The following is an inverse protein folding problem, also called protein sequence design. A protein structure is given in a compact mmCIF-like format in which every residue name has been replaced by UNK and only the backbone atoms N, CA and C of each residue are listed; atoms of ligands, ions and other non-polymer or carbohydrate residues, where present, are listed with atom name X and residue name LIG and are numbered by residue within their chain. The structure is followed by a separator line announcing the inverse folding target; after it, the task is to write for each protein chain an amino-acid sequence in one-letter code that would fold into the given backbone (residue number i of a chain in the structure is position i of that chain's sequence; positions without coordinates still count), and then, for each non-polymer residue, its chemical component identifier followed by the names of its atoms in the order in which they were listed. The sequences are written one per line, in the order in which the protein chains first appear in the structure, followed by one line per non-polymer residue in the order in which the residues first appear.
data_IF_185170101606
#
_entry.id   IF_185170101606
#
_cell.length_a   1.000
_cell.length_b   1.000
_cell.length_c   1.000
_cell.angle_alpha   90.00
_cell.angle_beta   90.00
_cell.angle_gamma   90.00
#
_symmetry.space_group_name_H-M   'P 1'
#
loop_
_entity.id
_entity.type
_entity.pdbx_description
1 polymer ?
#
# COMPACT_ATOMS: atom_id res chain seq x y z
N UNK A 1 27.09 -11.88 -14.84
CA UNK A 1 28.14 -11.34 -13.66
C UNK A 1 28.01 -12.27 -12.21
N UNK A 2 27.85 -13.37 -12.27
CA UNK A 2 27.06 -13.54 -10.55
C UNK A 2 28.68 -13.93 -10.15
N UNK A 3 28.79 -13.68 -8.41
CA UNK A 3 29.98 -14.30 -8.24
C UNK A 3 29.95 -15.56 -8.08
N UNK A 4 31.37 -16.71 -7.64
CA UNK A 4 31.72 -17.72 -7.79
C UNK A 4 30.56 -18.63 -7.15
N UNK A 5 30.25 -18.27 -5.86
CA UNK A 5 28.94 -19.13 -4.92
C UNK A 5 27.91 -18.84 -5.30
N UNK A 6 27.40 -18.05 -6.39
CA UNK A 6 25.78 -18.08 -6.97
C UNK A 6 26.25 -19.11 -8.15
N UNK A 7 27.29 -18.99 -8.78
CA UNK A 7 27.20 -19.87 -9.86
C UNK A 7 27.36 -21.56 -9.56
N UNK A 8 28.05 -21.52 -8.10
CA UNK A 8 28.21 -22.97 -7.64
C UNK A 8 26.85 -23.21 -7.33
N UNK A 9 25.94 -22.51 -6.52
CA UNK A 9 24.77 -22.67 -6.00
C UNK A 9 23.60 -23.39 -7.43
N UNK A 10 23.71 -22.17 -7.99
CA UNK A 10 23.17 -22.48 -9.67
C UNK A 10 23.62 -24.29 -10.28
N UNK A 11 24.76 -24.39 -10.19
CA UNK A 11 25.59 -25.51 -10.80
C UNK A 11 24.62 -26.80 -9.90
N UNK A 12 24.81 -26.64 -8.59
CA UNK A 12 23.96 -26.94 -7.42
C UNK A 12 22.31 -27.56 -7.46
N UNK A 13 21.91 -27.00 -8.12
CA UNK A 13 20.44 -27.67 -8.57
C UNK A 13 19.62 -26.95 -7.57
N UNK A 14 20.27 -26.44 -6.31
CA UNK A 14 19.16 -25.99 -4.81
C UNK A 14 18.84 -24.67 -5.45
N UNK A 15 19.31 -23.46 -6.26
CA UNK A 15 18.69 -22.55 -6.31
C UNK A 15 17.79 -22.75 -7.43
N UNK A 16 17.68 -23.12 -8.34
CA UNK A 16 16.66 -24.13 -9.24
C UNK A 16 15.47 -24.12 -8.79
N UNK A 17 15.80 -24.58 -7.33
CA UNK A 17 14.12 -25.77 -6.39
C UNK A 17 13.67 -24.68 -6.14
N UNK A 18 14.27 -23.77 -5.35
CA UNK A 18 13.40 -22.45 -4.59
C UNK A 18 13.04 -21.48 -5.76
N UNK A 19 13.20 -20.90 -6.39
CA UNK A 19 13.12 -20.07 -7.27
C UNK A 19 11.85 -20.52 -8.47
N UNK A 20 12.53 -21.51 -9.30
CA UNK A 20 11.67 -21.79 -10.63
C UNK A 20 10.72 -22.66 -10.33
N UNK A 21 10.76 -24.00 -9.63
CA UNK A 21 10.11 -25.24 -9.26
C UNK A 21 8.98 -24.25 -8.08
N UNK A 22 9.06 -23.75 -7.37
CA UNK A 22 8.17 -22.67 -6.65
C UNK A 22 7.19 -21.84 -7.58
N UNK A 23 7.77 -20.97 -8.62
CA UNK A 23 7.38 -20.47 -8.86
C UNK A 23 5.98 -20.88 -9.88
N UNK A 24 7.12 -21.68 -10.81
CA UNK A 24 6.45 -22.72 -11.77
C UNK A 24 5.12 -23.65 -11.13
N UNK A 25 5.34 -24.22 -10.16
CA UNK A 25 4.43 -24.82 -8.99
C UNK A 25 2.89 -24.05 -8.27
N UNK A 26 3.40 -22.71 -8.42
CA UNK A 26 2.16 -21.82 -8.26
C UNK A 26 1.36 -21.26 -9.39
N UNK A 27 2.47 -21.07 -10.60
CA UNK A 27 1.43 -20.89 -11.88
C UNK A 27 0.48 -21.97 -12.44
N UNK A 28 0.84 -23.27 -12.05
CA UNK A 28 -0.14 -25.00 -12.61
C UNK A 28 0.96 -25.50 -13.76
N UNK A 29 2.37 -24.91 -14.16
CA UNK A 29 2.97 -25.22 -15.38
C UNK A 29 4.07 -25.75 -15.08
N UNK A 30 4.16 -26.71 -13.98
CA UNK A 30 5.20 -28.01 -13.86
C UNK A 30 5.08 -28.72 -14.71
N UNK A 31 4.07 -29.21 -15.90
CA UNK A 31 3.88 -30.24 -16.65
C UNK A 31 4.43 -29.68 -17.69
N UNK A 32 4.15 -28.35 -17.55
CA UNK A 32 4.80 -27.77 -18.85
C UNK A 32 6.14 -27.47 -19.53
N UNK A 33 7.10 -27.96 -18.34
CA UNK A 33 8.64 -27.59 -18.62
C UNK A 33 8.81 -28.78 -19.01
N UNK A 34 9.75 -28.90 -19.90
CA UNK A 34 10.48 -30.59 -20.72
C UNK A 34 11.20 -30.55 -19.02
N UNK A 35 11.14 -31.81 -18.76
CA UNK A 35 12.25 -32.81 -18.12
C UNK A 35 13.26 -32.83 -18.34
N UNK A 36 14.20 -33.07 -19.21
CA UNK A 36 15.28 -33.55 -19.57
C UNK A 36 15.89 -32.09 -20.72
N UNK A 37 17.29 -31.42 -20.37
CA UNK A 37 17.60 -30.10 -20.99
C UNK A 37 18.62 -29.89 -20.31
N UNK A 38 19.49 -29.52 -20.73
CA UNK A 38 21.14 -29.08 -20.75
C UNK A 38 20.79 -27.82 -20.05
N UNK A 39 19.89 -26.98 -20.33
CA UNK A 39 19.57 -25.24 -19.56
C UNK A 39 18.42 -24.80 -20.12
N UNK A 40 17.98 -24.56 -19.09
CA UNK A 40 16.23 -23.52 -19.01
C UNK A 40 15.96 -22.61 -18.73
N UNK A 41 15.99 -21.29 -19.54
CA UNK A 41 16.26 -20.11 -19.08
C UNK A 41 14.92 -19.61 -19.19
N UNK A 42 14.25 -18.97 -17.63
CA UNK A 42 12.66 -18.74 -17.64
C UNK A 42 12.78 -17.31 -17.71
N UNK A 43 12.02 -16.54 -18.17
CA UNK A 43 11.73 -15.06 -18.57
C UNK A 43 10.15 -14.60 -17.71
N UNK A 44 10.31 -14.03 -16.66
CA UNK A 44 8.89 -13.45 -16.23
C UNK A 44 8.90 -11.85 -16.78
N UNK A 45 7.48 -11.66 -17.25
CA UNK A 45 7.17 -10.15 -18.01
C UNK A 45 6.58 -9.56 -16.87
N UNK A 46 6.73 -8.61 -15.86
CA UNK A 46 6.16 -7.83 -14.96
C UNK A 46 5.48 -6.37 -16.13
N UNK A 47 4.67 -6.38 -15.95
CA UNK A 47 3.89 -5.08 -16.73
C UNK A 47 4.22 -4.09 -16.65
N UNK A 48 5.64 -3.82 -15.53
CA UNK A 48 5.73 -2.31 -15.54
C UNK A 48 7.32 -2.33 -16.51
N UNK A 49 7.66 -3.46 -16.93
CA UNK A 49 9.05 -3.70 -18.14
C UNK A 49 8.64 -4.03 -19.30
N UNK A 50 7.25 -3.52 -19.56
CA UNK A 50 7.30 -3.57 -21.29
C UNK A 50 7.48 -2.44 -21.89
N UNK A 51 8.68 -2.20 -21.94
CA UNK A 51 9.24 -1.46 -23.16
C UNK A 51 9.36 -2.62 -24.52
N UNK A 52 8.65 -2.65 -25.35
CA UNK A 52 9.21 -4.11 -26.06
C UNK A 52 10.10 -3.46 -27.49
N UNK A 53 11.18 -2.69 -26.96
CA UNK A 53 12.62 -2.83 -27.84
C UNK A 53 13.58 -3.81 -27.41
N UNK A 54 14.54 -4.30 -27.72
CA UNK A 54 14.60 -4.72 -29.22
C UNK A 54 14.68 -5.94 -29.35
N UNK A 55 14.12 -6.98 -28.78
CA UNK A 55 14.25 -8.76 -29.47
C UNK A 55 13.35 -9.09 -31.05
N UNK A 56 12.34 -8.22 -31.26
CA UNK A 56 11.41 -8.68 -32.45
C UNK A 56 11.45 -7.55 -33.38
N UNK A 57 11.75 -7.35 -34.50
CA UNK A 57 11.34 -6.57 -35.44
C UNK A 57 10.02 -6.46 -35.58
N UNK A 58 10.04 -4.85 -36.02
CA UNK A 58 8.46 -3.97 -35.90
C UNK A 58 7.26 -4.39 -36.33
N UNK A 59 7.79 -5.67 -37.19
CA UNK A 59 6.59 -5.90 -38.45
C UNK A 59 6.17 -7.83 -37.62
N UNK A 60 7.19 -7.94 -37.43
CA UNK A 60 6.66 -9.38 -35.60
C UNK A 60 5.46 -8.77 -34.21
N UNK A 61 6.13 -7.50 -33.67
CA UNK A 61 5.19 -7.13 -33.09
C UNK A 61 4.17 -6.20 -33.78
N UNK A 62 3.59 -6.15 -34.52
CA UNK A 62 2.90 -6.13 -35.09
C UNK A 62 1.44 -7.05 -35.21
N UNK A 63 2.15 -8.33 -35.84
CA UNK A 63 1.53 -9.47 -35.72
C UNK A 63 1.25 -10.36 -34.96
N UNK A 64 2.14 -9.95 -33.71
CA UNK A 64 1.95 -11.18 -32.48
C UNK A 64 0.87 -9.67 -31.42
N UNK A 65 0.85 -8.86 -31.66
CA UNK A 65 -0.15 -7.63 -30.57
C UNK A 65 -1.39 -8.04 -31.27
N UNK A 66 -1.69 -8.03 -32.86
CA UNK A 66 -2.78 -8.66 -33.18
C UNK A 66 -3.24 -9.75 -33.21
N UNK A 67 -2.53 -11.17 -32.58
CA UNK A 67 -3.32 -12.29 -32.18
C UNK A 67 -3.21 -12.07 -30.86
N UNK A 68 -2.42 -11.27 -30.17
CA UNK A 68 -2.22 -11.30 -28.66
C UNK A 68 -3.57 -10.74 -27.83
N UNK A 69 -4.06 -9.77 -28.40
CA UNK A 69 -4.48 -8.72 -28.05
C UNK A 69 -5.97 -9.03 -27.40
N UNK A 70 -5.71 -8.79 -25.49
CA UNK A 70 -6.54 -9.08 -24.83
C UNK A 70 -5.89 -10.80 -24.05
N UNK A 71 -4.92 -11.07 -24.22
CA UNK A 71 -4.64 -11.81 -23.56
C UNK A 71 -3.23 -11.30 -22.66
N UNK A 72 -3.30 -11.94 -21.37
CA UNK A 72 -2.48 -11.50 -20.59
C UNK A 72 -0.99 -12.53 -20.72
N UNK A 73 0.16 -12.07 -21.35
CA UNK A 73 1.40 -12.72 -21.35
C UNK A 73 1.81 -13.70 -20.48
N UNK A 74 1.93 -14.66 -19.92
CA UNK A 74 2.52 -15.26 -18.87
C UNK A 74 3.73 -16.00 -19.60
N UNK A 75 4.77 -16.39 -18.12
CA UNK A 75 6.15 -16.47 -18.24
C UNK A 75 6.52 -17.31 -19.59
N UNK A 76 7.45 -17.40 -20.30
CA UNK A 76 7.71 -17.58 -21.24
C UNK A 76 9.21 -18.72 -21.19
N UNK A 77 9.42 -19.74 -21.82
CA UNK A 77 10.75 -20.41 -21.26
C UNK A 77 11.43 -20.27 -22.87
N UNK A 78 12.81 -20.78 -22.91
CA UNK A 78 13.84 -21.32 -23.69
C UNK A 78 14.06 -22.89 -22.99
N UNK A 79 14.26 -23.62 -23.46
CA UNK A 79 14.88 -24.76 -23.30
C UNK A 79 15.85 -25.08 -24.48
N UNK A 80 17.27 -24.99 -23.69
CA UNK A 80 18.64 -25.75 -24.83
C UNK A 80 18.54 -27.35 -24.51
N UNK A 81 18.19 -27.82 -25.32
CA UNK A 81 18.61 -29.48 -25.30
C UNK A 81 19.92 -30.18 -26.51
N UNK A 82 20.50 -30.45 -26.32
CA UNK A 82 21.63 -31.53 -27.06
C UNK A 82 21.59 -32.90 -27.18
N UNK A 83 20.62 -32.98 -28.38
CA UNK A 83 20.32 -34.65 -28.49
C UNK A 83 21.29 -35.35 -28.80
N UNK A 84 22.29 -34.79 -29.80
CA UNK A 84 23.71 -35.43 -30.61
C UNK A 84 25.17 -34.51 -30.54
N UNK A 85 26.20 -34.62 -30.44
CA UNK A 85 27.16 -34.02 -30.28
C UNK A 85 27.39 -33.34 -31.29
N UNK A 86 26.58 -32.95 -32.14
CA UNK A 86 26.69 -31.55 -33.10
C UNK A 86 25.50 -30.90 -33.57
N UNK A 87 24.26 -30.90 -32.55
CA UNK A 87 23.17 -30.69 -32.86
C UNK A 87 22.63 -29.92 -31.25
N UNK A 88 22.19 -28.60 -31.69
CA UNK A 88 21.62 -27.95 -30.44
C UNK A 88 20.41 -27.51 -30.96
N UNK A 89 19.59 -28.76 -29.93
CA UNK A 89 17.78 -27.93 -30.28
C UNK A 89 17.14 -27.25 -29.67
N UNK A 90 16.58 -25.75 -29.84
CA UNK A 90 16.03 -24.81 -28.99
C UNK A 90 14.58 -25.13 -29.29
N UNK A 91 13.95 -25.38 -27.39
CA UNK A 91 12.68 -25.17 -27.64
C UNK A 91 11.94 -24.25 -27.03
N UNK A 92 11.17 -23.41 -27.58
CA UNK A 92 10.62 -22.08 -26.75
C UNK A 92 9.41 -22.24 -26.64
N UNK A 93 8.80 -22.44 -25.50
CA UNK A 93 7.08 -22.42 -25.03
C UNK A 93 6.97 -20.73 -24.65
N UNK A 94 5.75 -19.75 -25.13
CA UNK A 94 5.10 -18.94 -24.93
C UNK A 94 4.09 -19.51 -24.24
N UNK A 95 3.18 -19.36 -22.68
CA UNK A 95 2.25 -20.15 -22.33
C UNK A 95 0.78 -18.82 -22.31
N UNK A 96 0.03 -19.17 -23.52
CA UNK A 96 -1.12 -18.17 -23.23
C UNK A 96 -1.88 -18.73 -22.43
N UNK A 97 -2.55 -18.48 -21.17
CA UNK A 97 -3.74 -18.96 -20.18
C UNK A 97 -4.35 -18.24 -20.80
N UNK A 98 -5.34 -18.59 -21.08
CA UNK A 98 -6.82 -18.39 -21.40
C UNK A 98 -7.27 -18.31 -19.49
N UNK A 99 -7.67 -16.84 -19.15
CA UNK A 99 -7.55 -16.67 -17.72
C UNK A 99 -9.03 -16.93 -17.55
N UNK A 100 -9.73 -18.42 -17.74
CA UNK A 100 -10.76 -18.68 -16.70
C UNK A 100 -10.07 -19.16 -15.79
N UNK A 101 -10.46 -17.69 -14.91
CA UNK A 101 -9.01 -17.79 -13.38
C UNK A 101 -9.23 -18.92 -12.46
N UNK A 102 -8.68 -20.08 -12.60
CA UNK A 102 -8.53 -20.72 -11.48
C UNK A 102 -7.65 -20.16 -10.12
N UNK A 103 -8.57 -20.18 -9.30
CA UNK A 103 -8.34 -18.93 -8.07
C UNK A 103 -6.81 -19.74 -7.57
N UNK A 104 -6.13 -19.21 -7.99
CA UNK A 104 -4.64 -19.19 -7.66
C UNK A 104 -4.79 -18.93 -5.97
N UNK A 105 -5.06 -20.03 -4.70
CA UNK A 105 -4.83 -19.60 -3.48
C UNK A 105 -4.13 -18.27 -3.15
N UNK A 106 -5.10 -17.07 -2.87
CA UNK A 106 -4.17 -15.84 -2.56
C UNK A 106 -3.21 -16.77 -1.24
N UNK A 107 -2.13 -16.59 -1.66
CA UNK A 107 -1.01 -16.48 -0.43
C UNK A 107 -1.04 -15.01 0.28
N UNK A 108 -1.63 -15.21 1.26
CA UNK A 108 -1.23 -14.10 2.48
C UNK A 108 -0.59 -13.32 2.18
N UNK A 109 -0.80 -12.28 1.52
CA UNK A 109 0.38 -11.72 1.10
C UNK A 109 1.10 -11.36 2.73
N UNK A 110 1.74 -11.43 2.77
CA UNK A 110 1.95 -10.74 4.29
C UNK A 110 1.84 -9.02 4.27
N UNK A 111 0.29 -8.68 4.91
CA UNK A 111 -0.01 -7.37 4.31
C UNK A 111 0.47 -6.82 5.93
N UNK A 112 2.11 -6.13 5.55
CA UNK A 112 2.23 -5.45 6.56
C UNK A 112 2.22 -4.03 6.40
N UNK A 113 1.43 -3.26 7.85
CA UNK A 113 0.87 -1.95 7.61
C UNK A 113 2.37 -0.94 7.69
N UNK A 114 2.49 -0.74 6.53
CA UNK A 114 3.93 0.17 6.33
C UNK A 114 3.50 1.76 7.15
N UNK A 115 3.94 1.74 7.91
CA UNK A 115 4.36 3.02 8.74
C UNK A 115 5.05 3.73 8.09
N UNK A 116 5.11 5.50 7.45
CA UNK A 116 4.99 6.68 7.05
C UNK A 116 6.63 6.45 7.56
N UNK A 117 7.74 6.53 6.82
CA UNK A 117 8.73 7.63 7.91
C UNK A 117 9.36 8.63 6.99
N UNK A 118 9.62 9.35 7.87
CA UNK A 118 10.56 10.96 7.57
C UNK A 118 11.44 10.90 6.20
N UNK A 119 11.59 12.51 5.80
CA UNK A 119 11.25 13.25 6.47
C UNK A 119 9.91 13.67 5.69
N UNK A 120 9.18 13.99 6.70
CA UNK A 120 7.87 14.98 6.41
C UNK A 120 8.07 15.92 6.25
N UNK A 121 6.82 16.69 5.07
CA UNK A 121 7.19 17.99 4.69
C UNK A 121 6.01 19.02 6.04
N UNK A 122 6.44 19.76 6.73
CA UNK A 122 6.07 20.33 7.38
C UNK A 122 5.89 22.65 7.21
N UNK A 123 4.97 22.81 7.27
CA UNK A 123 5.07 24.49 7.27
C UNK A 123 4.98 25.39 7.39
N UNK A 124 5.97 26.18 7.86
CA UNK A 124 6.55 27.21 8.40
C UNK A 124 5.70 28.40 8.35
N UNK A 125 4.77 28.43 9.59
CA UNK A 125 4.01 29.74 9.39
C UNK A 125 4.57 31.08 9.25
N UNK A 126 5.95 31.22 9.97
CA UNK A 126 6.35 32.30 9.91
C UNK A 126 6.52 33.14 8.20
N UNK A 127 7.57 32.22 7.91
CA UNK A 127 7.91 32.31 6.49
C UNK A 127 7.18 31.72 5.34
N UNK A 128 6.22 31.17 5.53
CA UNK A 128 5.53 30.74 4.16
C UNK A 128 6.14 29.34 3.45
N UNK A 129 7.24 28.75 3.88
CA UNK A 129 7.60 28.03 3.05
C UNK A 129 7.37 26.70 4.08
N UNK A 130 8.14 25.56 3.37
CA UNK A 130 8.45 24.52 3.98
C UNK A 130 9.85 24.13 4.46
N UNK A 131 8.93 23.28 5.61
CA UNK A 131 10.33 22.57 6.44
C UNK A 131 10.38 21.29 6.81
N UNK A 132 11.26 20.11 6.76
CA UNK A 132 11.47 19.01 6.87
C UNK A 132 11.27 18.25 8.56
N UNK A 133 10.60 17.67 8.58
CA UNK A 133 10.62 17.06 10.20
C UNK A 133 11.30 15.94 10.14
N UNK A 134 12.00 15.48 11.20
CA UNK A 134 12.79 14.27 10.84
C UNK A 134 12.86 13.25 11.90
N UNK A 135 12.63 12.56 12.12
CA UNK A 135 13.01 11.22 13.27
C UNK A 135 14.41 10.64 12.80
N UNK A 136 15.52 11.31 14.25
CA UNK A 136 16.62 10.57 13.20
C UNK A 136 16.78 8.77 14.07
N UNK A 137 18.05 8.54 13.29
CA UNK A 137 18.31 7.02 13.97
C UNK A 137 18.36 6.72 15.40
N UNK A 138 18.50 7.68 16.64
CA UNK A 138 18.33 7.53 17.84
C UNK A 138 17.34 8.36 18.22
N UNK A 139 16.16 8.16 17.69
CA UNK A 139 14.90 8.53 17.75
C UNK A 139 14.12 9.62 18.25
N UNK A 140 15.61 11.14 18.29
CA UNK A 140 15.60 11.90 18.50
C UNK A 140 14.00 13.07 17.41
N UNK A 141 13.61 13.79 17.35
CA UNK A 141 13.32 14.79 16.19
C UNK A 141 14.18 16.24 15.85
N UNK A 142 13.99 16.25 14.74
CA UNK A 142 14.43 17.42 14.43
C UNK A 142 13.88 18.07 13.18
N UNK A 143 14.03 19.44 13.09
CA UNK A 143 13.57 20.25 12.27
C UNK A 143 14.61 20.91 11.30
N UNK A 144 14.35 20.76 9.81
CA UNK A 144 15.64 21.35 9.33
C UNK A 144 14.66 22.80 8.13
N UNK A 145 14.79 23.76 7.64
CA UNK A 145 14.61 24.93 7.53
C UNK A 145 14.75 24.31 5.49
N UNK A 146 14.06 25.13 4.36
CA UNK A 146 14.22 24.63 2.99
C UNK A 146 15.34 24.45 2.26
N UNK A 147 16.42 24.83 2.99
CA UNK A 147 18.28 24.70 2.21
C UNK A 147 18.25 23.58 3.22
N UNK A 148 17.60 22.62 4.03
CA UNK A 148 18.24 21.83 4.63
C UNK A 148 19.57 21.95 6.07
N UNK A 149 19.31 23.55 6.68
CA UNK A 149 19.63 23.77 8.18
C UNK A 149 19.07 23.48 8.77
N UNK A 150 19.37 22.53 9.88
CA UNK A 150 18.97 22.58 11.48
C UNK A 150 18.53 23.76 12.08
N UNK A 151 17.37 23.45 12.51
CA UNK A 151 16.53 24.67 12.91
C UNK A 151 16.61 24.47 14.60
N UNK A 152 16.05 23.04 15.27
CA UNK A 152 16.30 22.44 16.49
C UNK A 152 16.51 20.57 16.15
N UNK A 153 16.82 20.01 17.50
CA UNK A 153 16.88 19.07 17.32
C UNK A 153 16.42 18.67 19.23
N UNK A 154 15.42 18.13 19.17
CA UNK A 154 14.49 17.56 20.60
C UNK A 154 14.79 15.97 21.14
N UNK A 155 14.73 15.51 21.85
CA UNK A 155 15.18 14.58 22.60
C UNK A 155 13.57 13.72 22.62
N UNK A 156 13.83 13.22 22.19
CA UNK A 156 12.24 11.73 22.05
C UNK A 156 13.07 10.07 21.90
N UNK A 157 11.79 9.50 22.63
CA UNK A 157 12.44 7.90 22.61
C UNK A 157 11.55 6.88 22.15
N UNK A 158 10.75 7.48 21.64
CA UNK A 158 9.35 6.47 20.82
C UNK A 158 9.15 6.49 19.34
N UNK A 159 9.42 5.48 18.83
CA UNK A 159 8.93 5.76 17.32
C UNK A 159 8.16 6.27 16.77
N UNK A 160 7.95 6.90 15.77
CA UNK A 160 6.48 7.85 15.60
C UNK A 160 5.77 6.41 14.70
N UNK A 161 4.65 6.63 14.66
CA UNK A 161 3.50 5.59 14.27
C UNK A 161 3.00 6.05 12.83
N UNK A 162 3.30 6.91 12.44
CA UNK A 162 2.60 7.64 11.14
C UNK A 162 2.84 8.63 10.75
N UNK A 163 2.52 9.84 10.14
CA UNK A 163 2.88 11.21 9.92
C UNK A 163 2.89 12.38 10.64
N UNK A 164 3.61 12.87 9.94
CA UNK A 164 3.42 14.29 10.93
C UNK A 164 2.64 15.51 10.37
N UNK A 165 1.84 15.65 10.63
CA UNK A 165 0.25 16.91 10.34
C UNK A 165 0.64 18.39 10.79
N UNK A 166 0.30 19.36 10.02
CA UNK A 166 0.13 20.66 10.40
C UNK A 166 -1.13 21.04 10.93
N UNK A 167 -1.17 21.56 11.96
CA UNK A 167 -2.35 22.18 12.93
C UNK A 167 -2.19 23.22 13.42
N UNK A 168 -3.26 24.19 13.17
CA UNK A 168 -3.25 25.56 13.96
C UNK A 168 -4.06 25.35 15.00
N UNK A 169 -3.68 25.03 15.90
CA UNK A 169 -4.34 24.41 16.93
C UNK A 169 -4.93 25.61 18.18
N UNK A 170 -4.18 26.60 18.26
CA UNK A 170 -4.68 27.86 18.51
C UNK A 170 -5.62 28.73 17.55
N UNK A 171 -5.91 28.32 16.63
CA UNK A 171 -6.85 29.15 16.06
C UNK A 171 -6.22 30.47 15.47
N UNK A 172 -4.97 30.75 15.61
CA UNK A 172 -4.18 32.02 15.26
C UNK A 172 -2.54 31.91 14.17
N UNK A 173 -3.44 31.25 13.68
CA UNK A 173 -2.42 31.30 12.24
C UNK A 173 -1.12 30.47 12.27
N UNK A 174 -0.67 30.46 13.29
CA UNK A 174 0.73 29.36 14.05
C UNK A 174 0.66 28.21 14.07
N UNK A 175 1.31 27.21 13.05
CA UNK A 175 1.15 26.10 13.14
C UNK A 175 2.39 25.20 14.15
N UNK A 176 1.31 24.10 14.00
CA UNK A 176 1.53 23.17 15.42
C UNK A 176 2.08 21.99 14.51
N UNK A 177 3.28 21.12 14.77
CA UNK A 177 3.32 20.06 14.28
C UNK A 177 2.75 19.09 15.17
N UNK A 178 1.38 18.04 14.52
CA UNK A 178 0.70 17.11 15.46
C UNK A 178 1.47 15.49 14.78
N UNK A 179 2.02 14.44 16.03
CA UNK A 179 2.15 13.21 15.44
C UNK A 179 1.65 12.03 17.00
N UNK A 180 1.92 10.96 16.18
CA UNK A 180 1.55 9.89 16.99
C UNK A 180 3.01 9.09 17.44
N UNK A 181 2.69 8.52 18.48
CA UNK A 181 4.00 7.66 18.79
C UNK A 181 3.39 6.40 20.52
N UNK A 182 3.79 5.46 20.40
CA UNK A 182 3.30 4.21 21.47
C UNK A 182 1.62 4.65 21.43
N UNK A 183 1.05 5.10 22.72
CA UNK A 183 -0.20 4.91 22.90
C UNK A 183 -0.80 6.88 22.76
N UNK A 184 0.45 7.31 22.64
CA UNK A 184 -0.11 9.01 22.55
C UNK A 184 0.26 9.43 21.25
N UNK A 185 -0.87 10.70 21.47
CA UNK A 185 -0.38 11.72 20.63
C UNK A 185 -0.08 13.04 20.98
N UNK A 186 0.63 13.13 20.01
CA UNK A 186 1.66 14.57 20.53
C UNK A 186 2.00 15.74 19.77
N UNK A 187 2.39 17.08 20.21
CA UNK A 187 1.88 17.96 19.55
C UNK A 187 3.38 19.16 19.68
N UNK A 188 4.51 19.45 18.83
CA UNK A 188 5.28 20.06 18.97
C UNK A 188 5.35 21.93 17.98
N UNK A 189 5.38 22.71 18.60
CA UNK A 189 5.51 24.44 18.05
C UNK A 189 6.90 24.09 17.31
N UNK A 190 7.05 25.24 16.59
CA UNK A 190 8.34 25.34 14.93
C UNK A 190 9.39 25.42 15.91
N UNK A 191 9.26 26.05 17.37
CA UNK A 191 10.21 26.38 17.84
C UNK A 191 10.93 25.05 18.63
N UNK A 192 10.64 23.82 18.51
CA UNK A 192 10.83 22.40 19.12
C UNK A 192 9.73 22.12 20.71
N UNK A 193 9.10 22.85 21.28
CA UNK A 193 8.72 23.35 22.43
C UNK A 193 7.50 22.26 22.26
N UNK A 194 7.06 21.27 23.36
CA UNK A 194 6.34 20.75 23.31
C UNK A 194 4.70 21.36 24.10
N UNK A 195 3.47 21.05 23.13
CA UNK A 195 2.58 22.10 23.39
C UNK A 195 1.58 21.60 24.64
N UNK A 196 1.25 22.11 25.39
CA UNK A 196 0.24 21.57 26.22
C UNK A 196 -0.91 22.11 25.70
N UNK A 197 -2.02 21.11 26.41
CA UNK A 197 -1.89 19.55 27.01
C UNK A 197 -1.36 18.41 26.57
N UNK A 198 -0.26 18.34 25.42
CA UNK A 198 -0.03 17.16 25.01
C UNK A 198 1.45 16.77 25.82
N UNK A 199 1.71 15.46 25.38
CA UNK A 199 0.92 14.29 24.86
C UNK A 199 -0.44 14.06 25.82
N UNK A 200 -1.30 13.52 24.52
CA UNK A 200 -2.74 13.16 25.36
C UNK A 200 -2.79 11.65 24.88
N UNK A 201 -2.70 10.75 26.17
CA UNK A 201 -2.52 9.18 26.07
C UNK A 201 -4.34 8.43 25.89
N UNK A 202 -4.38 8.07 24.14
CA UNK A 202 -5.51 7.48 23.98
C UNK A 202 -5.64 6.01 24.86
N UNK A 203 -4.84 5.39 25.42
CA UNK A 203 -4.90 4.48 26.31
C UNK A 203 -4.96 2.98 25.62
N UNK A 204 -4.51 3.26 24.50
CA UNK A 204 -4.22 1.94 23.50
C UNK A 204 -2.98 2.24 22.59
N UNK A 205 -2.13 1.29 22.24
CA UNK A 205 -1.11 1.79 21.60
C UNK A 205 -1.64 2.06 19.91
N UNK A 206 -0.83 2.92 19.01
CA UNK A 206 -1.35 3.25 17.74
C UNK A 206 -0.14 2.54 17.09
N UNK A 207 -0.85 2.07 16.23
CA UNK A 207 -0.62 1.16 15.15
C UNK A 207 -0.04 2.11 13.72
N UNK A 208 -1.11 3.00 13.35
CA UNK A 208 -1.15 3.74 12.11
C UNK A 208 -1.64 4.98 12.72
N UNK A 209 -1.08 6.21 12.89
CA UNK A 209 -1.77 7.47 12.78
C UNK A 209 -1.25 8.30 13.30
N UNK A 210 -1.71 9.51 13.69
CA UNK A 210 -2.76 10.25 13.09
C UNK A 210 -2.92 10.47 11.58
N UNK A 211 -4.26 10.29 11.57
CA UNK A 211 -4.93 10.83 10.08
C UNK A 211 -5.49 12.34 10.49
N UNK A 212 -5.12 13.86 10.23
CA UNK A 212 -5.86 14.64 10.72
C UNK A 212 -6.81 15.28 9.92
N UNK A 213 -7.97 15.69 10.33
CA UNK A 213 -9.32 16.23 9.62
C UNK A 213 -9.81 17.31 10.11
N UNK A 214 -10.09 18.53 9.35
CA UNK A 214 -10.78 19.82 9.82
C UNK A 214 -11.71 19.62 9.00
N UNK A 215 -13.67 19.12 9.88
CA UNK A 215 -14.52 18.76 8.24
C UNK A 215 -15.38 20.07 8.30
N UNK A 216 -14.73 21.21 8.91
CA UNK A 216 -15.76 22.10 9.23
C UNK A 216 -15.19 23.78 8.71
N UNK A 217 -13.81 23.15 8.18
CA UNK A 217 -12.87 24.40 8.09
C UNK A 217 -12.56 25.10 8.93
N UNK A 218 -13.40 25.03 10.34
CA UNK A 218 -13.27 26.18 11.59
C UNK A 218 -12.33 25.81 12.14
N UNK A 219 -10.91 24.96 12.12
CA UNK A 219 -10.08 24.36 12.83
C UNK A 219 -10.19 23.72 14.11
N UNK A 220 -11.63 22.71 14.12
CA UNK A 220 -12.03 21.78 15.20
C UNK A 220 -11.60 20.58 14.35
N UNK A 221 -10.12 20.05 15.13
CA UNK A 221 -9.37 19.22 13.89
C UNK A 221 -10.37 17.96 14.88
N UNK A 222 -10.24 16.66 13.94
CA UNK A 222 -10.60 15.26 14.36
C UNK A 222 -9.51 14.49 14.07
N UNK A 223 -8.78 13.70 14.52
CA UNK A 223 -7.87 12.44 14.18
C UNK A 223 -8.89 11.29 14.17
N UNK A 224 -7.75 10.58 13.00
CA UNK A 224 -8.04 8.92 13.28
C UNK A 224 -6.90 8.36 13.32
N UNK A 225 -6.74 7.27 14.44
CA UNK A 225 -5.79 6.11 14.68
C UNK A 225 -6.43 4.95 14.47
N UNK A 226 -5.67 4.00 14.15
CA UNK A 226 -5.42 2.98 14.15
C UNK A 226 -4.64 1.71 15.06
N UNK A 227 -5.11 1.09 15.76
CA UNK A 227 -5.18 1.21 17.42
C UNK A 227 -4.63 -0.93 17.03
N UNK A 228 -3.80 -1.38 17.96
CA UNK A 228 -3.26 -2.72 17.76
C UNK A 228 -4.32 -3.50 18.01
N UNK A 229 -5.60 -3.28 18.58
CA UNK A 229 -6.87 -4.05 18.34
C UNK A 229 -7.40 -4.10 17.19
N UNK A 230 -7.41 -3.91 15.85
CA UNK A 230 -7.64 -3.74 14.65
C UNK A 230 -8.37 -2.75 14.46
N UNK A 231 -8.86 -1.74 15.06
CA UNK A 231 -9.44 -0.90 15.49
C UNK A 231 -9.51 0.91 15.22
N UNK A 232 -10.72 1.30 14.34
CA UNK A 232 -10.22 2.61 13.96
C UNK A 232 -10.80 3.46 14.68
N UNK A 233 -10.31 4.15 15.25
CA UNK A 233 -11.06 5.24 16.00
C UNK A 233 -11.02 6.55 15.86
N UNK A 234 -12.13 7.70 15.83
CA UNK A 234 -12.32 8.82 15.48
C UNK A 234 -11.73 9.47 17.13
N UNK A 235 -10.92 10.95 17.48
CA UNK A 235 -10.69 11.99 18.69
C UNK A 235 -11.01 12.97 17.97
N UNK A 236 -11.48 13.86 19.12
CA UNK A 236 -10.77 15.47 18.96
C UNK A 236 -9.34 15.59 19.40
N UNK A 237 -8.89 16.66 19.48
CA UNK A 237 -7.76 17.64 20.31
C UNK A 237 -7.99 17.40 21.32
N UNK A 238 -9.15 17.04 22.15
CA UNK A 238 -8.60 16.58 24.20
C UNK A 238 -8.97 15.37 24.09
N UNK A 239 -8.60 14.76 23.01
CA UNK A 239 -9.05 12.88 23.57
C UNK A 239 -10.02 12.39 23.69
N UNK A 240 -11.20 13.35 23.23
CA UNK A 240 -12.79 12.41 23.90
C UNK A 240 -13.07 12.02 22.23
N UNK A 241 -13.71 10.70 22.13
CA UNK A 241 -14.44 9.95 21.27
C UNK A 241 -15.42 11.24 20.39
N UNK A 242 -15.45 11.85 19.19
CA UNK A 242 -17.19 12.78 18.99
C UNK A 242 -17.96 11.87 19.49
N UNK A 243 -19.34 12.86 19.51
CA UNK A 243 -20.97 11.82 19.64
C UNK A 243 -21.69 11.13 18.54
N UNK A 244 -21.72 10.64 18.64
CA UNK A 244 -22.43 9.39 17.41
C UNK A 244 -21.43 8.88 16.91
N UNK A 245 -20.30 9.30 17.31
CA UNK A 245 -18.97 8.09 16.41
C UNK A 245 -19.20 6.89 16.91
N UNK A 246 -19.06 5.65 15.95
CA UNK A 246 -18.87 4.25 16.36
C UNK A 246 -17.36 3.97 15.73
N UNK A 247 -16.44 2.83 16.38
CA UNK A 247 -15.45 2.64 16.09
C UNK A 247 -16.02 1.73 14.63
N UNK A 248 -14.40 1.83 13.55
CA UNK A 248 -14.67 1.25 12.32
C UNK A 248 -13.63 -0.56 12.66
N UNK A 249 -14.23 -1.42 12.27
CA UNK A 249 -13.78 -2.89 12.89
C UNK A 249 -13.71 -3.32 11.92
N UNK A 250 -12.53 -4.48 11.58
CA UNK A 250 -12.94 -5.61 10.69
C UNK A 250 -12.63 -6.93 11.04
N UNK A 251 -12.92 -8.34 10.75
CA UNK A 251 -12.58 -9.17 10.79
C UNK A 251 -10.85 -9.71 9.77
N UNK A 252 -10.76 -8.55 8.92
CA UNK A 252 -9.41 -9.20 8.27
C UNK A 252 -8.53 -8.21 9.06
N UNK A 253 -7.11 -8.13 8.58
CA UNK A 253 -6.12 -6.96 8.95
C UNK A 253 -6.05 -5.36 8.50
N UNK A 254 -6.88 -4.46 9.31
CA UNK A 254 -6.40 -3.08 8.96
C UNK A 254 -5.29 -2.59 8.42
N UNK A 255 -5.06 -2.45 6.93
CA UNK A 255 -3.57 -2.17 6.66
C UNK A 255 -3.40 -0.33 6.29
N UNK A 256 -4.77 0.10 6.55
CA UNK A 256 -4.38 1.76 6.06
C UNK A 256 -5.23 2.58 6.95
N UNK A 257 -4.82 3.80 6.91
CA UNK A 257 -6.12 4.75 7.78
C UNK A 257 -6.80 4.88 6.73
N UNK A 258 -8.03 5.20 6.74
CA UNK A 258 -9.55 5.35 6.29
C UNK A 258 -9.19 6.75 5.03
N UNK A 259 -9.33 6.47 4.05
CA UNK A 259 -9.57 7.33 3.12
C UNK A 259 -11.36 8.17 3.47
N UNK A 260 -11.55 9.50 3.35
CA UNK A 260 -12.49 10.26 3.38
C UNK A 260 -12.64 10.35 1.91
N UNK A 261 -14.10 10.01 1.68
CA UNK A 261 -14.47 10.33 0.34
C UNK A 261 -15.83 11.15 0.46
N UNK A 262 -16.00 12.01 -0.50
CA UNK A 262 -17.11 12.86 -0.14
C UNK A 262 -17.71 12.84 -2.01
N UNK A 263 -19.55 12.84 -1.75
CA UNK A 263 -20.13 12.77 -2.55
C UNK A 263 -21.35 13.88 -2.46
N UNK A 264 -21.29 14.75 -3.06
CA UNK A 264 -22.47 15.68 -2.89
C UNK A 264 -22.11 16.13 -1.69
N UNK A 265 -23.73 16.06 -0.51
CA UNK A 265 -23.71 16.11 0.83
C UNK A 265 -23.40 15.10 1.84
N UNK A 266 -22.87 14.06 1.05
CA UNK A 266 -22.48 12.39 2.09
C UNK A 266 -21.22 12.27 1.78
N UNK A 267 -20.80 11.82 2.96
CA UNK A 267 -19.37 11.19 2.74
C UNK A 267 -19.04 9.89 3.63
N UNK A 268 -18.32 9.08 3.22
CA UNK A 268 -18.22 7.78 3.68
C UNK A 268 -16.29 7.77 4.25
N UNK A 269 -16.09 6.76 4.66
CA UNK A 269 -14.71 6.19 4.86
C UNK A 269 -14.50 4.83 3.84
N UNK A 270 -13.28 5.05 3.01
CA UNK A 270 -12.61 4.21 2.46
C UNK A 270 -11.56 2.68 3.24
N UNK A 271 -11.54 1.53 3.54
CA UNK A 271 -10.45 1.34 4.29
C UNK A 271 -10.09 0.22 3.73
N UNK A 272 -8.53 0.51 4.14
CA UNK A 272 -8.43 -1.06 3.41
C UNK A 272 -7.77 -2.48 4.43
N UNK A 273 -8.14 -3.44 3.87
CA UNK A 273 -7.49 -4.69 4.70
C UNK A 273 -6.56 -5.47 3.98
N UNK A 274 -6.25 -6.52 4.45
CA UNK A 274 -5.53 -7.57 3.58
C UNK A 274 -6.55 -8.16 2.98
N UNK A 275 -7.62 -8.38 2.93
CA UNK A 275 -8.66 -9.35 1.96
C UNK A 275 -9.65 -8.53 1.20
N UNK A 276 -9.78 -7.40 1.53
CA UNK A 276 -10.62 -6.34 0.81
C UNK A 276 -10.45 -4.97 1.55
N UNK A 277 -11.59 -4.38 0.47
CA UNK A 277 -11.85 -2.73 0.53
C UNK A 277 -12.80 -2.96 1.14
N UNK A 278 -13.33 -2.10 2.44
CA UNK A 278 -14.72 -1.50 3.19
C UNK A 278 -14.64 -0.39 2.59
N UNK A 279 -16.08 -0.15 2.65
CA UNK A 279 -17.15 1.05 2.74
C UNK A 279 -17.62 1.50 4.25
N UNK A 280 -17.66 2.73 4.91
CA UNK A 280 -18.27 2.91 6.02
C UNK A 280 -18.79 4.47 5.99
N UNK A 281 -19.88 4.13 7.26
CA UNK A 281 -20.36 5.80 6.85
C UNK A 281 -19.48 6.69 7.36
N UNK A 282 -19.77 8.01 7.28
CA UNK A 282 -19.03 8.50 7.79
C UNK A 282 -19.04 8.50 9.42
N UNK A 283 -20.29 8.57 10.31
CA UNK A 283 -20.12 8.02 11.53
C UNK A 283 -19.52 6.94 12.05
N UNK A 284 -18.89 5.88 11.13
CA UNK A 284 -18.41 4.52 11.17
C UNK A 284 -18.89 3.75 11.28
N UNK A 285 -18.66 2.28 12.77
CA UNK A 285 -20.39 1.87 12.75
C UNK A 285 -20.00 0.34 12.04
N UNK A 286 -21.33 0.00 11.44
CA UNK A 286 -20.91 -1.40 10.40
C UNK A 286 -20.87 -0.85 8.70
N UNK A 287 -20.34 -1.72 7.95
CA UNK A 287 -19.63 -1.47 6.71
C UNK A 287 -20.94 -1.24 5.66
N UNK A 288 -21.04 -0.20 4.55
CA UNK A 288 -22.38 -0.32 3.60
C UNK A 288 -21.63 -1.42 2.61
N UNK A 289 -20.90 -2.22 3.12
CA UNK A 289 -20.45 -3.10 1.53
C UNK A 289 -20.71 -4.46 2.38
N UNK A 290 -21.95 -4.78 1.90
CA UNK A 290 -22.23 -6.34 2.12
C UNK A 290 -21.95 -7.53 1.43
N UNK A 291 -20.85 -7.75 0.68
CA UNK A 291 -20.29 -8.50 -0.35
C UNK A 291 -19.42 -9.82 0.57
N UNK A 292 -19.54 -10.63 0.06
CA UNK A 292 -19.26 -12.05 0.39
C UNK A 292 -18.49 -12.60 -1.12
N UNK A 293 -17.99 -13.68 -0.37
CA UNK A 293 -16.70 -13.99 -1.64
C UNK A 293 -16.46 -13.44 -3.06
N UNK A 294 -16.71 -14.06 -4.15
CA UNK A 294 -16.08 -13.22 -5.07
C UNK A 294 -16.64 -12.02 -5.55
N UNK A 295 -18.09 -11.21 -4.66
CA UNK A 295 -18.36 -10.33 -4.97
C UNK A 295 -17.75 -9.10 -4.24
N UNK A 296 -16.73 -9.54 -2.72
CA UNK A 296 -15.73 -8.70 -2.67
C UNK A 296 -15.13 -7.66 -3.06
N UNK A 297 -14.73 -6.51 -2.47
CA UNK A 297 -14.50 -5.60 -3.34
C UNK A 297 -12.60 -5.85 -2.90
N UNK A 298 -11.70 -5.63 -4.31
CA UNK A 298 -10.61 -6.14 -3.95
C UNK A 298 -9.91 -5.11 -3.05
N UNK A 299 -8.80 -5.47 -2.62
CA UNK A 299 -7.54 -4.82 -1.53
C UNK A 299 -7.24 -3.81 -2.02
N UNK A 300 -6.96 -3.65 -3.20
CA UNK A 300 -6.12 -2.27 -4.17
C UNK A 300 -7.32 -1.35 -4.95
N UNK A 301 -8.55 -1.64 -4.71
CA UNK A 301 -9.44 -1.50 -5.64
C UNK A 301 -9.31 0.09 -5.97
N UNK A 302 -9.45 0.53 -7.25
CA UNK A 302 -9.88 2.23 -7.21
C UNK A 302 -10.91 2.10 -7.12
N UNK A 303 -11.02 3.51 -6.45
CA UNK A 303 -12.24 3.91 -6.05
C UNK A 303 -13.04 5.04 -6.27
N UNK A 304 -13.90 4.71 -7.54
CA UNK A 304 -14.60 5.64 -8.34
C UNK A 304 -15.70 6.73 -7.55
N UNK A 305 -15.90 7.70 -7.57
CA UNK A 305 -16.86 8.83 -6.39
C UNK A 305 -17.93 9.02 -7.82
N UNK A 306 -19.41 8.77 -7.70
CA UNK A 306 -19.87 9.45 -8.49
C UNK A 306 -21.08 10.73 -8.16
N UNK A 307 -21.62 11.83 -8.23
CA UNK A 307 -22.03 12.79 -7.97
C UNK A 307 -23.38 12.89 -7.03
N UNK A 308 -23.96 11.59 -7.99
CA UNK A 308 -25.14 10.84 -7.38
C UNK A 308 -25.09 10.03 -5.64
N UNK A 309 -24.27 10.27 -4.91
CA UNK A 309 -24.07 9.58 -3.60
C UNK A 309 -23.32 8.42 -3.73
N UNK A 310 -23.29 7.83 -4.77
CA UNK A 310 -22.85 6.42 -5.30
C UNK A 310 -21.24 6.08 -5.66
N UNK A 311 -20.51 5.27 -4.79
CA UNK A 311 -19.14 4.98 -4.59
C UNK A 311 -18.99 3.40 -5.77
N UNK A 312 -18.21 3.10 -6.37
CA UNK A 312 -18.25 1.88 -7.34
C UNK A 312 -16.53 1.69 -7.00
N UNK A 313 -16.29 0.03 -7.35
CA UNK A 313 -15.13 -0.29 -7.16
C UNK A 313 -15.20 -1.56 -7.70
N UNK A 314 -13.99 -2.33 -8.00
CA UNK A 314 -14.08 -3.42 -8.73
C UNK A 314 -13.83 -4.44 -7.59
N UNK A 315 -14.51 -5.99 -7.94
CA UNK A 315 -14.81 -6.89 -7.21
C UNK A 315 -13.63 -8.29 -8.10
N UNK A 316 -13.92 -9.20 -6.95
CA UNK A 316 -12.84 -10.06 -7.61
C UNK A 316 -13.60 -10.96 -8.32
N UNK A 317 -14.84 -10.83 -8.80
CA UNK A 317 -15.23 -11.18 -10.04
C UNK A 317 -15.05 -10.62 -11.09
N UNK A 318 -14.71 -9.49 -10.95
CA UNK A 318 -14.07 -8.19 -11.97
C UNK A 318 -15.30 -7.48 -12.43
N UNK A 319 -16.12 -7.64 -11.87
CA UNK A 319 -17.66 -6.77 -11.94
C UNK A 319 -17.52 -5.36 -11.12
N UNK A 320 -18.15 -4.56 -11.58
CA UNK A 320 -17.90 -3.52 -10.94
C UNK A 320 -19.20 -3.57 -9.60
N UNK A 321 -18.31 -3.08 -8.55
CA UNK A 321 -19.53 -3.41 -7.05
C UNK A 321 -19.86 -1.61 -7.13
N UNK A 322 -21.23 -1.73 -6.89
CA UNK A 322 -22.02 -0.27 -6.51
C UNK A 322 -22.42 0.15 -4.85
N UNK A 323 -22.29 1.12 -4.18
CA UNK A 323 -22.52 1.34 -2.93
C UNK A 323 -23.27 3.01 -2.79
N UNK A 324 -24.29 2.74 -2.30
CA UNK A 324 -25.10 4.33 -2.05
C UNK A 324 -24.47 4.44 -0.78
N UNK A 325 -23.74 5.65 -0.74
CA UNK A 325 -23.80 6.42 0.73
C UNK A 325 -25.23 7.19 0.98
N UNK A 326 -25.37 7.56 1.97
CA UNK A 326 -26.54 7.86 2.68
C UNK A 326 -25.90 8.95 3.54
#
# INVERSE_FOLDING_TARGET
TGSREAVGEWASGRALEYSLYSKLGNAGLKSAVPSSGNAVLYFSVDEDSMSPEPAFGKTTEAKLAGKLGGCDIMPAFLCLSSEKKSALSIDCGLFMADMKRSKAPETERDVHITVPEGPFTVKNSATGKNNSFLQNQNLTLSLRDENGKGMWTVPFSEKLCGTVSNVDYFANGKIQFLFGAGSKIYMIDRLGRFVSPFPLDLGKKIVLGPAVFDFSGARKYNILVLHDDNTIRMYNLQGKVPDGWKDITSADTIVSLPERVVSGNNSCWIVRTSRQTLVFPFMGGAPLTDFSGDAMLLPSADVSVAENGEVSAKSYNGKIQRIKIR
#
